data_IF_098716275524
#
_entry.id   IF_098716275524
#
_cell.length_a   1.000
_cell.length_b   1.000
_cell.length_c   1.000
_cell.angle_alpha   90.00
_cell.angle_beta   90.00
_cell.angle_gamma   90.00
#
_symmetry.space_group_name_H-M   'P 1'
#
loop_
_entity.id
_entity.type
_entity.pdbx_description
1 polymer ?
#
# COMPACT_ATOMS: atom_id res chain seq x y z
N UNK A 1 3.04 30.73 -4.05
CA UNK A 1 4.34 30.82 -3.30
C UNK A 1 3.94 29.19 -3.15
N UNK A 2 5.00 28.46 -3.76
CA UNK A 2 4.27 27.50 -4.55
C UNK A 2 5.18 26.27 -3.08
N UNK A 3 4.32 25.51 -2.48
CA UNK A 3 3.90 24.40 -1.57
C UNK A 3 5.11 23.25 -2.15
N UNK A 4 6.77 23.16 -2.41
CA UNK A 4 6.94 22.52 -2.53
C UNK A 4 7.11 21.35 -1.76
N UNK A 5 6.30 20.57 -2.33
CA UNK A 5 5.85 18.63 -1.67
C UNK A 5 7.18 18.17 -1.62
N UNK A 6 7.81 17.72 -0.36
CA UNK A 6 9.05 17.16 -0.42
C UNK A 6 8.54 16.05 -0.35
N UNK A 7 8.20 14.77 -1.70
CA UNK A 7 8.52 13.47 -1.24
C UNK A 7 9.40 13.05 -1.01
N UNK A 8 10.13 12.81 0.58
CA UNK A 8 10.97 12.12 1.12
C UNK A 8 11.10 10.51 0.68
N UNK A 9 12.11 10.15 -0.69
CA UNK A 9 11.56 8.58 -0.46
C UNK A 9 12.20 8.18 0.69
N UNK A 10 11.46 7.21 1.80
CA UNK A 10 12.06 6.44 2.64
C UNK A 10 12.64 5.18 1.72
N UNK A 11 14.02 4.47 2.21
CA UNK A 11 14.85 3.31 2.50
C UNK A 11 14.05 2.77 3.00
N UNK A 12 13.82 1.25 2.43
CA UNK A 12 14.01 -0.42 3.09
C UNK A 12 14.71 -0.39 4.71
N UNK A 13 15.88 0.39 4.81
CA UNK A 13 16.14 0.74 6.27
C UNK A 13 15.39 1.59 7.70
N UNK A 14 14.71 2.10 6.78
CA UNK A 14 13.87 3.13 7.51
C UNK A 14 14.70 4.61 7.70
N UNK A 15 15.67 5.20 7.24
CA UNK A 15 16.42 5.98 6.97
C UNK A 15 15.41 6.90 6.49
N UNK A 16 15.15 8.37 7.11
CA UNK A 16 13.99 9.15 5.81
C UNK A 16 15.72 9.92 5.12
N UNK A 17 15.91 9.95 3.95
CA UNK A 17 16.81 10.51 3.20
C UNK A 17 16.97 12.31 3.38
N UNK A 18 17.19 12.90 4.92
CA UNK A 18 17.92 13.67 4.42
C UNK A 18 19.48 13.33 3.74
N UNK A 19 19.68 14.14 2.44
CA UNK A 19 20.35 14.35 1.22
C UNK A 19 20.66 12.61 0.89
N UNK A 20 20.55 12.51 -0.28
CA UNK A 20 21.13 11.83 -1.16
C UNK A 20 22.80 11.91 -1.46
N UNK A 21 23.53 11.32 -0.33
CA UNK A 21 24.98 11.29 -0.98
C UNK A 21 25.46 10.15 -1.71
N UNK A 22 24.65 9.54 -2.15
CA UNK A 22 25.44 7.82 -2.38
C UNK A 22 24.17 7.56 -3.35
N UNK A 23 24.31 7.39 -5.15
CA UNK A 23 23.77 7.23 -6.00
C UNK A 23 23.35 5.59 -6.25
N UNK A 24 22.79 5.00 -4.54
CA UNK A 24 22.71 3.46 -5.52
C UNK A 24 20.54 3.80 -4.61
N UNK A 25 19.87 4.75 -5.05
CA UNK A 25 18.77 3.91 -4.77
C UNK A 25 18.11 2.91 -5.75
N UNK A 26 17.93 1.96 -4.05
CA UNK A 26 17.14 1.01 -5.28
C UNK A 26 15.58 0.99 -6.30
N UNK A 27 15.97 1.27 -7.45
CA UNK A 27 15.43 1.47 -8.29
C UNK A 27 13.64 1.40 -8.20
N UNK A 28 13.53 0.48 -7.36
CA UNK A 28 12.23 -0.46 -7.64
C UNK A 28 11.33 -0.55 -5.94
N UNK A 29 11.91 0.79 -5.23
CA UNK A 29 11.00 0.64 -3.92
C UNK A 29 9.80 1.43 -4.04
N UNK A 30 8.41 1.26 -3.32
CA UNK A 30 7.29 2.32 -3.50
C UNK A 30 7.50 3.27 -2.78
N UNK A 31 6.94 4.35 -2.53
CA UNK A 31 7.27 6.10 -2.37
C UNK A 31 6.21 6.00 -0.96
N UNK A 32 6.73 6.10 -0.03
CA UNK A 32 6.27 5.79 1.26
C UNK A 32 5.59 7.58 1.59
N UNK A 33 4.31 7.85 2.38
CA UNK A 33 3.70 8.99 1.89
C UNK A 33 2.89 8.95 3.65
N UNK A 34 2.71 9.95 4.16
CA UNK A 34 2.55 10.55 5.58
C UNK A 34 3.13 9.72 6.92
N UNK A 35 4.05 8.23 6.43
CA UNK A 35 5.02 8.07 7.48
C UNK A 35 5.46 8.99 7.83
N UNK A 36 5.38 8.92 9.55
CA UNK A 36 6.79 9.56 10.47
C UNK A 36 7.52 8.49 11.51
N UNK A 37 8.55 8.86 11.54
CA UNK A 37 9.91 7.90 12.06
C UNK A 37 9.29 7.40 13.28
N UNK A 38 9.07 6.03 13.25
CA UNK A 38 8.71 5.11 14.48
C UNK A 38 8.44 4.32 14.08
N UNK A 39 7.65 3.24 14.98
CA UNK A 39 7.19 1.99 15.02
C UNK A 39 6.24 1.82 13.47
N UNK A 40 5.67 2.14 13.43
CA UNK A 40 4.21 1.72 11.96
C UNK A 40 5.20 2.23 11.38
N UNK A 41 6.68 3.03 11.07
CA UNK A 41 7.40 3.00 9.62
C UNK A 41 8.03 1.74 9.57
N UNK A 42 8.66 1.50 10.87
CA UNK A 42 9.94 0.30 10.87
C UNK A 42 9.13 -1.15 10.83
N UNK A 43 7.77 -1.45 11.10
CA UNK A 43 6.97 -2.61 11.04
C UNK A 43 6.62 -2.37 9.52
N UNK A 44 5.99 -1.25 9.10
CA UNK A 44 6.30 -1.61 7.64
C UNK A 44 6.98 -1.91 7.17
N UNK A 45 8.26 -1.70 6.81
CA UNK A 45 9.34 -1.95 6.30
C UNK A 45 9.87 -3.02 6.19
N UNK A 46 9.63 -4.10 8.03
CA UNK A 46 10.05 -5.01 8.09
C UNK A 46 9.33 -6.45 7.36
N UNK A 47 8.11 -5.45 7.51
CA UNK A 47 6.70 -6.50 6.27
C UNK A 47 7.05 -6.39 4.93
N UNK A 48 7.56 -5.00 4.53
CA UNK A 48 8.09 -5.26 2.95
C UNK A 48 9.04 -5.79 2.85
N UNK A 49 10.41 -5.48 3.17
CA UNK A 49 11.27 -6.25 2.85
C UNK A 49 10.96 -8.14 2.85
N UNK A 50 10.15 -8.78 4.20
CA UNK A 50 9.66 -10.09 3.52
C UNK A 50 8.86 -10.46 2.09
N UNK A 51 7.96 -9.12 1.68
CA UNK A 51 7.44 -9.29 0.72
C UNK A 51 8.70 -9.68 -0.87
N UNK A 52 8.27 -10.75 -1.77
CA UNK A 52 9.02 -11.07 -2.89
C UNK A 52 8.81 -9.84 -3.59
N UNK A 53 10.09 -9.74 -4.16
CA UNK A 53 10.68 -8.30 -4.92
C UNK A 53 9.32 -7.86 -6.74
N UNK A 54 8.77 -9.33 -6.58
CA UNK A 54 7.84 -8.83 -7.87
C UNK A 54 6.63 -8.22 -6.83
N UNK A 55 6.38 -8.71 -5.98
CA UNK A 55 5.27 -7.70 -4.70
C UNK A 55 5.71 -6.27 -4.88
N UNK A 56 6.68 -6.08 -4.43
CA UNK A 56 7.67 -5.03 -4.12
C UNK A 56 7.04 -3.71 -5.22
N UNK A 57 7.95 -4.64 -6.73
CA UNK A 57 7.81 -3.77 -7.64
C UNK A 57 6.42 -3.47 -7.93
N UNK A 58 5.24 -4.35 -7.45
CA UNK A 58 4.21 -3.97 -8.43
C UNK A 58 3.48 -2.80 -7.70
N UNK A 59 4.35 -2.33 -6.20
CA UNK A 59 3.78 -1.44 -5.42
C UNK A 59 3.68 -0.19 -5.77
N UNK A 60 2.97 0.86 -5.87
CA UNK A 60 3.93 2.49 -6.79
C UNK A 60 4.20 3.21 -5.75
N UNK A 61 3.21 2.88 -4.23
CA UNK A 61 3.02 4.38 -3.40
C UNK A 61 1.99 3.36 -2.24
N UNK A 62 2.64 3.92 -0.85
CA UNK A 62 2.18 3.53 0.15
C UNK A 62 2.01 4.83 1.33
N UNK A 63 0.85 4.64 1.20
CA UNK A 63 0.33 6.10 2.48
C UNK A 63 -0.20 5.79 3.80
N UNK A 64 -0.04 6.39 4.53
CA UNK A 64 0.11 6.05 6.08
C UNK A 64 -1.38 6.40 6.24
N UNK A 65 -2.32 5.77 6.54
CA UNK A 65 -3.67 6.04 6.42
C UNK A 65 -4.34 5.83 8.59
N UNK A 66 -3.88 5.85 9.36
CA UNK A 66 -4.06 5.40 10.27
C UNK A 66 -5.70 5.53 10.96
N UNK A 67 -6.67 4.58 11.23
CA UNK A 67 -8.19 4.99 11.12
C UNK A 67 -8.24 5.36 12.32
N UNK A 68 -9.45 5.07 12.90
CA UNK A 68 -9.53 5.89 14.90
C UNK A 68 -9.53 3.97 15.16
N UNK A 69 -10.09 2.66 14.39
CA UNK A 69 -10.12 1.30 14.87
C UNK A 69 -8.53 0.63 14.72
N UNK A 70 -8.01 1.17 13.73
CA UNK A 70 -6.19 0.72 13.01
C UNK A 70 -5.50 1.63 13.33
N UNK A 71 -4.64 2.20 13.91
CA UNK A 71 -3.30 2.69 13.76
C UNK A 71 -2.20 2.17 12.71
N UNK A 72 -2.55 1.01 12.43
CA UNK A 72 -1.52 0.71 11.43
C UNK A 72 -2.21 0.33 10.33
N UNK A 73 -3.35 1.05 9.67
CA UNK A 73 -3.85 1.16 8.43
C UNK A 73 -3.04 1.49 7.48
N UNK A 74 -2.62 1.14 6.64
CA UNK A 74 -2.26 1.58 4.98
C UNK A 74 -2.83 1.46 4.13
N UNK A 75 -2.67 2.38 3.07
CA UNK A 75 -3.38 2.41 1.76
C UNK A 75 -2.04 2.24 0.65
N UNK A 76 -2.44 1.23 -0.08
CA UNK A 76 -1.44 1.01 -1.05
C UNK A 76 -2.10 1.24 -2.33
N UNK A 77 -0.78 2.15 -3.51
CA UNK A 77 -1.38 2.25 -4.96
C UNK A 77 -0.14 1.33 -5.79
N UNK A 78 -0.91 0.69 -6.58
CA UNK A 78 -0.43 -0.68 -7.10
C UNK A 78 0.07 -0.05 -8.68
N UNK A 79 0.55 -0.19 -9.44
CA UNK A 79 0.84 -0.28 -10.78
C UNK A 79 -0.05 -0.30 -11.98
N UNK A 80 -0.43 -1.53 -11.55
CA UNK A 80 -1.64 -1.78 -12.20
C UNK A 80 -3.25 -1.11 -11.87
N UNK A 81 -2.99 0.16 -11.22
CA UNK A 81 -4.13 0.90 -11.19
C UNK A 81 -5.14 0.74 -10.39
N UNK A 82 -4.75 -0.04 -9.38
CA UNK A 82 -5.77 -1.08 -8.34
C UNK A 82 -4.99 -0.16 -6.94
N UNK A 83 -6.00 -0.24 -5.76
CA UNK A 83 -5.73 0.67 -4.71
C UNK A 83 -6.06 -0.61 -3.54
N UNK A 84 -4.72 -0.90 -2.62
CA UNK A 84 -5.10 -1.98 -1.60
C UNK A 84 -5.28 -1.71 -0.20
N UNK A 85 -5.75 -1.74 0.35
CA UNK A 85 -6.29 -1.29 1.84
C UNK A 85 -6.00 -2.28 2.85
N UNK A 86 -4.92 -1.92 3.51
CA UNK A 86 -4.30 -2.82 4.43
C UNK A 86 -3.85 -2.83 5.49
N UNK A 87 -3.64 -3.82 6.76
CA UNK A 87 -3.02 -3.17 7.82
C UNK A 87 -1.67 -3.69 7.89
N UNK A 88 -0.67 -3.02 8.50
CA UNK A 88 0.80 -2.93 8.54
C UNK A 88 1.32 -4.33 8.96
N UNK A 89 0.86 -4.76 9.77
CA UNK A 89 1.04 -5.78 10.84
C UNK A 89 1.09 -7.26 10.46
N UNK A 90 -0.03 -7.45 9.03
CA UNK A 90 -0.34 -8.52 8.65
C UNK A 90 -0.01 -8.27 6.66
N UNK A 91 0.47 -7.62 6.58
CA UNK A 91 1.03 -7.19 4.96
C UNK A 91 1.66 -8.11 4.24
N UNK A 92 2.67 -8.41 4.43
CA UNK A 92 3.01 -10.00 4.15
C UNK A 92 2.32 -11.13 3.97
N UNK A 93 1.37 -11.58 4.61
CA UNK A 93 0.33 -12.63 4.59
C UNK A 93 -0.46 -12.45 3.59
N UNK A 94 -0.93 -11.17 3.93
CA UNK A 94 -2.40 -11.08 2.87
C UNK A 94 -1.72 -10.77 1.17
N UNK A 95 -0.56 -9.76 0.89
CA UNK A 95 0.09 -9.46 0.24
C UNK A 95 0.66 -10.44 -0.47
N UNK A 96 1.00 -11.18 -0.53
CA UNK A 96 1.49 -12.94 -1.00
C UNK A 96 0.43 -13.61 -1.32
N UNK A 97 -0.76 -12.73 -1.81
CA UNK A 97 -1.74 -13.34 -2.34
C UNK A 97 -2.32 -12.67 -3.64
N UNK A 98 -2.03 -11.11 -3.20
CA UNK A 98 -1.79 -10.12 -4.41
C UNK A 98 -1.75 -10.74 -5.64
N UNK A 99 -0.55 -11.19 -6.45
CA UNK A 99 -0.46 -11.35 -7.91
C UNK A 99 -1.75 -12.15 -8.34
N UNK A 100 -2.41 -13.61 -7.45
CA UNK A 100 -3.08 -14.56 -7.75
C UNK A 100 -4.56 -13.69 -8.10
N UNK A 101 -4.92 -12.72 -7.12
CA UNK A 101 -5.79 -11.77 -6.73
C UNK A 101 -6.07 -10.89 -8.87
N UNK A 102 -4.90 -10.49 -8.82
CA UNK A 102 -4.81 -9.89 -9.51
C UNK A 102 -4.69 -10.41 -11.17
N UNK A 103 -4.80 -11.75 -11.08
CA UNK A 103 -4.31 -12.62 -12.33
C UNK A 103 -5.30 -13.01 -12.62
N UNK A 104 -6.64 -13.14 -11.43
CA UNK A 104 -8.09 -13.48 -11.71
C UNK A 104 -8.91 -12.23 -12.32
N UNK A 105 -8.65 -10.68 -11.95
CA UNK A 105 -9.17 -9.45 -12.01
C UNK A 105 -8.69 -9.17 -13.48
N UNK A 106 -9.27 -8.49 -14.53
CA UNK A 106 -9.64 -7.85 -15.56
C UNK A 106 -8.81 -6.51 -15.32
N UNK A 107 -7.43 -6.62 -15.87
CA UNK A 107 -6.54 -5.24 -15.70
C UNK A 107 -7.19 -3.79 -16.26
N UNK A 108 -8.29 -3.91 -17.02
CA UNK A 108 -9.12 -3.04 -17.71
C UNK A 108 -9.94 -2.53 -16.49
N UNK A 109 -10.08 -2.83 -15.27
CA UNK A 109 -11.27 -2.92 -14.39
C UNK A 109 -10.38 -2.21 -12.97
N UNK A 110 -10.70 -1.37 -12.67
CA UNK A 110 -9.39 -0.25 -11.79
C UNK A 110 -10.46 -0.48 -10.61
N UNK A 111 -9.94 -0.72 -9.27
CA UNK A 111 -10.85 -0.86 -8.12
C UNK A 111 -10.34 -0.62 -6.89
N UNK A 112 -11.18 -0.89 -5.71
CA UNK A 112 -10.43 -0.79 -4.18
C UNK A 112 -10.10 -2.15 -3.86
N UNK A 113 -9.42 -3.01 -3.21
CA UNK A 113 -8.96 -4.30 -2.55
C UNK A 113 -8.79 -4.25 -1.12
N UNK A 114 -9.44 -4.31 -0.48
CA UNK A 114 -9.58 -4.43 1.07
C UNK A 114 -9.28 -5.76 1.45
N UNK A 115 -7.63 -5.87 2.62
CA UNK A 115 -7.36 -6.79 2.49
C UNK A 115 -7.58 -6.84 4.85
N UNK A 116 -8.16 -5.76 4.94
CA UNK A 116 -7.80 -5.75 6.23
C UNK A 116 -8.42 -6.76 7.53
N UNK A 117 -9.61 -7.17 6.69
CA UNK A 117 -10.05 -8.48 7.77
C UNK A 117 -10.18 -9.45 6.51
N UNK A 118 -10.80 -9.33 5.49
CA UNK A 118 -10.98 -10.38 4.36
C UNK A 118 -10.07 -10.00 3.16
N UNK A 119 -10.83 -10.27 2.37
CA UNK A 119 -10.26 -9.86 0.93
C UNK A 119 -11.24 -9.73 -0.05
N UNK A 120 -11.43 -8.48 -0.43
CA UNK A 120 -12.82 -8.16 -1.12
C UNK A 120 -12.45 -6.97 -2.27
N UNK A 121 -12.64 -7.34 -3.45
CA UNK A 121 -12.47 -6.41 -4.77
C UNK A 121 -13.82 -5.69 -4.73
N UNK A 122 -13.66 -4.59 -4.70
CA UNK A 122 -14.33 -3.11 -5.02
C UNK A 122 -13.95 -2.22 -6.26
N UNK A 123 -14.51 -3.20 -7.52
CA UNK A 123 -14.36 -2.09 -8.94
C UNK A 123 -14.82 -0.23 -8.46
N UNK A 124 -14.33 0.29 -9.31
CA UNK A 124 -14.83 1.81 -9.59
C UNK A 124 -15.92 1.82 -10.92
N UNK A 125 -16.34 0.81 -11.28
CA UNK A 125 -16.82 0.73 -12.12
C UNK A 125 -18.22 2.07 -11.62
N UNK A 126 -18.63 2.74 -12.75
CA UNK A 126 -19.63 3.76 -12.09
C UNK A 126 -20.31 3.59 -11.08
N UNK A 127 -20.91 4.44 -10.75
CA UNK A 127 -21.76 4.27 -9.31
C UNK A 127 -23.18 4.15 -9.62
N UNK A 128 -23.17 2.91 -9.86
CA UNK A 128 -24.91 2.23 -9.65
C UNK A 128 -24.61 0.96 -9.77
N UNK A 129 -25.14 0.44 -7.97
CA UNK A 129 -25.23 -0.71 -7.44
C UNK A 129 -24.22 -1.76 -7.56
N UNK A 130 -23.62 -1.48 -6.03
CA UNK A 130 -24.23 -2.24 -4.61
C UNK A 130 -23.66 -1.84 -3.15
N UNK A 131 -25.06 -1.52 -3.05
CA UNK A 131 -24.45 -1.85 -1.26
C UNK A 131 -24.51 -3.10 -0.64
N UNK A 132 -23.05 -3.55 -0.68
CA UNK A 132 -22.96 -4.70 -0.03
C UNK A 132 -23.69 -4.47 1.42
N UNK A 133 -24.80 -4.34 2.00
CA UNK A 133 -25.83 -4.49 3.09
C UNK A 133 -24.88 -5.79 3.76
N UNK A 134 -24.31 -5.67 4.68
CA UNK A 134 -24.04 -6.86 5.93
C UNK A 134 -24.55 -5.91 7.11
N UNK A 135 -25.82 -5.71 7.45
CA UNK A 135 -26.60 -6.03 8.64
C UNK A 135 -26.76 -7.27 8.89
N UNK A 136 -26.48 -7.87 9.81
CA UNK A 136 -26.76 -9.23 10.22
C UNK A 136 -28.26 -9.34 10.90
N UNK A 137 -28.80 -10.75 10.69
CA UNK A 137 -30.00 -11.15 11.69
C UNK A 137 -30.40 -10.97 12.76
#
# INVERSE_FOLDING_TARGET
>A
MSNNGKFAPILENGSVLEELATGEIPVFAPVLIGFKEGKALKLLLEELDKLPVEIQNAISEIHYAPTKTDEYHIVMFMNDGFEVSATSRTLYEKMIHYPSIVSQLDPNVKGVIDLEVGSYFKAYEDAEQKEDTNEEN
#
